data_IF_980881271064
#
_entry.id   IF_980881271064
#
_cell.length_a   1.000
_cell.length_b   1.000
_cell.length_c   1.000
_cell.angle_alpha   90.00
_cell.angle_beta   90.00
_cell.angle_gamma   90.00
#
_symmetry.space_group_name_H-M   'P 1'
#
loop_
_entity.id
_entity.type
_entity.pdbx_description
1 polymer ?
#
# COMPACT_ATOMS: atom_id res chain seq x y z
N UNK A 1 17.20 -15.17 11.64
CA UNK A 1 17.98 -14.32 12.64
C UNK A 1 17.12 -13.21 13.35
N UNK A 2 16.73 -13.55 14.62
CA UNK A 2 15.59 -12.09 15.28
C UNK A 2 16.74 -11.12 15.69
N UNK A 3 16.21 -9.99 15.14
CA UNK A 3 16.59 -8.53 15.30
C UNK A 3 17.33 -7.92 14.07
N UNK A 4 17.10 -8.41 12.39
CA UNK A 4 17.46 -7.65 11.39
C UNK A 4 16.39 -7.05 10.46
N UNK A 5 15.09 -7.50 11.13
CA UNK A 5 13.73 -6.56 10.47
C UNK A 5 13.70 -5.30 11.55
N UNK A 6 14.08 -4.16 10.94
CA UNK A 6 13.76 -2.91 11.65
C UNK A 6 12.59 -2.41 11.35
N UNK A 7 11.92 -2.83 10.00
CA UNK A 7 10.73 -2.33 9.22
C UNK A 7 9.69 -3.89 9.29
N UNK A 8 8.30 -3.22 9.51
CA UNK A 8 7.90 -3.83 9.59
C UNK A 8 7.13 -4.33 8.06
N UNK A 9 6.95 -5.89 7.80
CA UNK A 9 6.61 -6.01 6.31
C UNK A 9 4.78 -5.50 5.65
N UNK A 10 4.40 -5.32 6.67
CA UNK A 10 2.94 -4.71 6.68
C UNK A 10 2.78 -2.96 6.22
N UNK A 11 4.00 -2.45 6.51
CA UNK A 11 4.24 -0.76 6.24
C UNK A 11 4.79 -0.92 4.52
N UNK A 12 5.75 -2.09 4.44
CA UNK A 12 6.91 -1.47 3.00
C UNK A 12 5.53 -2.47 2.04
N UNK A 13 4.20 -3.68 2.51
CA UNK A 13 3.25 -3.74 1.67
C UNK A 13 2.28 -2.65 1.12
N UNK A 14 2.01 -1.79 2.51
CA UNK A 14 1.15 -0.91 2.08
C UNK A 14 1.70 0.17 1.25
N UNK A 15 2.97 0.59 1.36
CA UNK A 15 3.67 1.78 0.73
C UNK A 15 3.14 1.27 -0.87
N UNK A 16 3.68 0.38 -1.48
CA UNK A 16 4.07 -0.43 -2.21
C UNK A 16 2.70 -0.91 -2.93
N UNK A 17 1.42 -0.79 -2.84
CA UNK A 17 0.11 -0.67 -2.79
C UNK A 17 -0.47 0.33 -3.64
N UNK A 18 0.06 0.99 -2.14
CA UNK A 18 -0.38 2.75 -2.32
C UNK A 18 0.39 3.51 -3.39
N UNK A 19 1.27 3.32 -3.79
CA UNK A 19 2.64 4.26 -4.43
C UNK A 19 1.95 3.31 -6.04
N UNK A 20 1.59 2.21 -6.38
CA UNK A 20 0.55 1.60 -7.76
C UNK A 20 -0.63 2.17 -7.89
N UNK A 21 -1.39 2.71 -6.98
CA UNK A 21 -2.68 3.02 -6.94
C UNK A 21 -2.48 4.81 -6.94
N UNK A 22 -1.11 5.59 -6.48
CA UNK A 22 -0.89 7.14 -7.01
C UNK A 22 -0.67 6.84 -8.30
N UNK A 23 -0.01 5.54 -9.34
CA UNK A 23 0.54 5.43 -10.55
C UNK A 23 2.30 5.50 -10.44
N UNK A 24 2.55 5.25 -9.42
CA UNK A 24 4.49 4.82 -9.94
C UNK A 24 4.19 3.41 -9.86
N UNK A 25 5.32 3.14 -10.44
CA UNK A 25 5.12 1.53 -10.68
C UNK A 25 7.11 1.15 -10.49
N UNK A 26 8.19 1.67 -10.15
CA UNK A 26 9.12 1.24 -9.61
C UNK A 26 9.15 1.18 -8.06
N UNK A 27 10.69 0.83 -7.38
CA UNK A 27 11.09 0.63 -5.98
C UNK A 27 11.83 2.43 -5.37
N UNK A 28 12.22 3.15 -6.62
CA UNK A 28 12.27 4.43 -6.44
C UNK A 28 10.93 5.53 -5.85
N UNK A 29 9.74 5.31 -6.61
CA UNK A 29 8.75 5.74 -6.58
C UNK A 29 8.05 5.19 -5.18
N UNK A 30 8.05 4.01 -4.96
CA UNK A 30 7.80 3.63 -3.63
C UNK A 30 8.67 4.09 -2.34
N UNK A 31 9.94 4.10 -2.34
CA UNK A 31 10.65 5.13 -1.75
C UNK A 31 10.47 7.00 -1.46
N UNK A 32 9.80 7.14 -3.00
CA UNK A 32 9.44 8.37 -3.09
C UNK A 32 8.10 9.02 -1.66
N UNK A 33 7.15 8.24 -2.75
CA UNK A 33 5.90 8.16 -1.76
C UNK A 33 6.10 7.85 -0.15
N UNK A 34 6.90 7.11 0.29
CA UNK A 34 6.86 6.33 1.44
C UNK A 34 7.93 8.12 2.61
N UNK A 35 8.62 8.74 1.85
CA UNK A 35 9.18 9.95 2.45
C UNK A 35 8.74 10.92 2.22
N UNK A 36 7.74 11.13 1.19
CA UNK A 36 6.86 12.37 1.48
C UNK A 36 5.36 12.02 1.94
N UNK A 37 4.85 11.01 1.87
CA UNK A 37 3.14 10.51 2.21
C UNK A 37 3.38 9.45 3.48
N UNK A 38 4.17 9.08 3.89
CA UNK A 38 4.54 7.63 4.66
C UNK A 38 3.82 8.62 6.20
N UNK A 39 3.64 9.14 6.73
CA UNK A 39 3.29 9.68 8.14
C UNK A 39 1.33 10.26 7.59
N UNK A 40 1.11 10.71 6.27
CA UNK A 40 -0.08 10.42 6.17
C UNK A 40 -0.84 9.53 6.28
N UNK A 41 -0.57 8.08 5.69
CA UNK A 41 -0.86 7.18 5.86
C UNK A 41 -1.28 6.43 6.99
N UNK A 42 -1.25 6.81 8.22
CA UNK A 42 -1.55 6.46 9.65
C UNK A 42 -2.73 6.47 9.69
N UNK A 43 -3.20 5.36 10.09
CA UNK A 43 -2.62 4.69 11.06
C UNK A 43 -2.19 3.28 10.57
N UNK A 44 -2.23 3.20 8.96
CA UNK A 44 -2.06 2.06 8.17
C UNK A 44 -0.64 1.82 8.18
N UNK A 45 -0.13 2.71 7.76
CA UNK A 45 1.58 2.55 8.18
C UNK A 45 1.87 3.32 9.45
N UNK A 46 3.12 2.57 9.96
CA UNK A 46 3.52 3.02 11.39
C UNK A 46 5.06 3.95 11.08
N UNK A 47 5.53 3.24 10.56
CA UNK A 47 7.08 3.46 10.30
C UNK A 47 8.05 3.71 11.56
N UNK A 48 8.07 2.55 12.10
CA UNK A 48 8.50 3.13 13.75
C UNK A 48 10.22 3.24 13.48
N UNK A 49 11.30 3.23 12.21
CA UNK A 49 12.19 3.42 12.50
C UNK A 49 12.32 4.37 10.87
N UNK A 50 11.40 5.26 10.63
CA UNK A 50 11.06 5.92 9.75
C UNK A 50 11.11 5.59 8.28
N UNK A 51 11.42 6.05 7.16
CA UNK A 51 11.79 6.07 5.83
C UNK A 51 12.23 4.76 5.02
N UNK A 52 11.49 3.45 5.08
CA UNK A 52 12.19 2.84 4.38
C UNK A 52 13.16 3.64 3.10
N UNK A 53 14.15 2.19 2.68
CA UNK A 53 15.03 2.36 1.87
C UNK A 53 14.39 1.67 0.59
N UNK A 54 15.00 2.27 -0.86
CA UNK A 54 14.82 1.46 -1.73
C UNK A 54 15.25 0.41 -1.96
N UNK A 55 16.39 -0.29 -1.44
CA UNK A 55 16.83 -1.88 -1.48
C UNK A 55 15.71 -2.55 -0.40
N UNK A 56 15.69 -1.75 0.49
CA UNK A 56 14.11 -2.61 1.55
C UNK A 56 13.67 -2.86 0.46
N UNK A 57 12.45 -1.81 -0.26
CA UNK A 57 11.64 -2.51 -1.09
C UNK A 57 11.68 -3.04 -1.96
N UNK A 58 12.72 -3.23 -2.66
CA UNK A 58 13.40 -4.67 -3.55
C UNK A 58 14.00 -5.50 -2.79
N UNK A 59 14.02 -5.12 -1.89
CA UNK A 59 14.77 -7.03 -1.03
C UNK A 59 12.99 -7.84 -0.94
N UNK A 60 12.44 -6.90 -0.59
CA UNK A 60 11.22 -7.37 0.02
C UNK A 60 9.92 -8.17 -0.84
N UNK A 61 9.37 -6.42 -1.43
CA UNK A 61 8.93 -7.22 -2.47
C UNK A 61 9.41 -8.23 -4.33
N UNK A 62 10.79 -7.87 -4.64
CA UNK A 62 10.96 -8.95 -5.23
C UNK A 62 11.14 -10.56 -4.34
N UNK A 63 10.79 -11.05 -3.63
CA UNK A 63 10.71 -11.97 -2.81
C UNK A 63 9.33 -12.34 -2.68
N UNK A 64 8.40 -12.09 -3.08
CA UNK A 64 6.86 -11.77 -2.58
C UNK A 64 6.47 -12.46 -4.18
N UNK A 65 5.75 -13.97 -4.25
CA UNK A 65 5.41 -14.87 -5.29
C UNK A 65 3.82 -14.12 -6.27
N UNK A 66 3.91 -13.08 -7.16
CA UNK A 66 3.34 -12.59 -7.71
C UNK A 66 2.04 -13.09 -7.77
N UNK A 67 2.18 -14.60 -8.30
CA UNK A 67 0.89 -15.43 -8.11
C UNK A 67 -0.03 -15.57 -6.78
N UNK A 68 0.68 -15.97 -5.67
CA UNK A 68 -0.05 -15.61 -4.52
C UNK A 68 -0.58 -14.31 -4.59
N UNK A 69 0.49 -13.32 -4.41
CA UNK A 69 -0.39 -11.92 -4.44
C UNK A 69 -1.14 -11.64 -4.95
N UNK A 70 -1.30 -11.75 -6.31
CA UNK A 70 -2.76 -11.29 -7.02
C UNK A 70 -3.81 -12.20 -6.45
N UNK A 71 -3.14 -13.39 -6.00
CA UNK A 71 -4.73 -14.56 -5.54
C UNK A 71 -4.97 -13.92 -4.52
N UNK A 72 -4.38 -13.07 -3.65
CA UNK A 72 -4.75 -12.27 -2.30
C UNK A 72 -5.47 -11.05 -2.40
N UNK A 73 -4.85 -10.15 -3.49
CA UNK A 73 -5.43 -9.25 -3.87
C UNK A 73 -7.06 -9.36 -4.34
N UNK A 74 -7.00 -10.41 -5.30
CA UNK A 74 -8.36 -10.60 -5.23
C UNK A 74 -9.73 -10.78 -4.89
N UNK A 75 -8.87 -11.80 -3.77
CA UNK A 75 -9.94 -12.24 -2.37
C UNK A 75 -9.99 -10.42 -1.91
N UNK A 76 -9.03 -9.55 -1.52
CA UNK A 76 -9.80 -9.13 -0.57
C UNK A 76 -10.43 -8.08 -1.72
N UNK A 77 -10.49 -7.77 -2.76
CA UNK A 77 -11.00 -7.08 -3.82
C UNK A 77 -12.42 -7.11 -3.81
N UNK A 78 -12.67 -8.63 -3.61
CA UNK A 78 -14.40 -9.05 -4.03
C UNK A 78 -15.02 -9.14 -2.43
N UNK A 79 -14.49 -8.82 -1.10
CA UNK A 79 -14.61 -8.18 0.01
C UNK A 79 -15.18 -6.76 -0.16
N UNK A 80 -14.12 -6.15 -0.46
CA UNK A 80 -14.09 -4.74 -0.66
C UNK A 80 -15.32 -4.65 -1.23
N UNK A 81 -15.65 -5.34 -2.85
CA UNK A 81 -16.63 -5.06 -3.54
C UNK A 81 -18.27 -4.85 -2.19
N UNK A 82 -17.91 -6.23 -1.80
CA UNK A 82 -19.42 -6.45 -1.13
C UNK A 82 -19.32 -5.55 0.05
N UNK A 83 -18.46 -5.35 0.71
CA UNK A 83 -18.68 -4.21 1.79
C UNK A 83 -19.27 -2.55 0.91
N UNK A 84 -18.88 -2.38 0.10
CA UNK A 84 -19.12 -1.70 -0.52
C UNK A 84 -20.50 -1.52 -1.58
N UNK A 85 -20.90 -2.39 -1.87
CA UNK A 85 -22.30 -2.98 -2.32
C UNK A 85 -23.63 -2.00 -1.49
N UNK A 86 -23.98 -1.12 -2.68
CA UNK A 86 -24.99 -0.28 -2.51
C UNK A 86 -24.75 1.08 -1.65
N UNK A 87 -23.13 1.04 -1.41
CA UNK A 87 -22.71 2.72 -1.38
C UNK A 87 -22.47 2.96 -2.44
N UNK A 88 -22.68 4.77 -2.79
CA UNK A 88 -21.84 5.15 -3.51
C UNK A 88 -21.10 5.60 -3.52
N UNK A 89 -19.54 5.59 -4.08
CA UNK A 89 -18.28 6.17 -3.89
C UNK A 89 -18.29 6.82 -5.13
N UNK A 90 -17.95 8.22 -4.77
CA UNK A 90 -17.34 9.52 -5.80
C UNK A 90 -15.69 9.15 -6.06
N UNK A 91 -15.01 8.36 -6.83
CA UNK A 91 -13.75 8.26 -6.99
C UNK A 91 -13.19 9.98 -7.67
N UNK A 92 -14.16 10.20 -8.40
CA UNK A 92 -13.31 11.87 -9.05
C UNK A 92 -13.20 12.95 -7.80
N UNK A 93 -13.21 13.06 -6.71
CA UNK A 93 -13.13 14.19 -6.12
C UNK A 93 -14.43 14.61 -5.57
N UNK A 94 -15.67 14.05 -6.34
CA UNK A 94 -16.82 15.21 -6.58
C UNK A 94 -17.78 14.37 -5.30
N UNK A 95 -18.02 15.88 -4.36
CA UNK A 95 -19.30 14.91 -3.39
C UNK A 95 -20.19 14.70 -4.17
N UNK A 96 -21.05 13.87 -3.18
CA UNK A 96 -22.80 14.09 -3.31
C UNK A 96 -23.51 15.09 -3.02
N UNK A 97 -23.98 15.71 -3.91
CA UNK A 97 -24.72 16.96 -3.62
C UNK A 97 -26.24 16.03 -3.42
N UNK A 98 -26.62 16.00 -2.41
CA UNK A 98 -28.13 15.30 -2.07
C UNK A 98 -29.23 16.46 -2.96
N UNK A 99 -30.46 15.68 -3.20
CA UNK A 99 -31.30 16.69 -3.56
C UNK A 99 -32.20 17.43 -2.27
#
# INVERSE_FOLDING_TARGET
VKGRCKHKVSDIIIIAIATYLCGGDDYVSMYELCRERGEDLKPLVELPNGCLSVDTFERVISRIDPKAFGACLSVFGDTLIEDLKGKHVSIDGKRIRGS
#
